data_IF_778768169705
#
_entry.id   IF_778768169705
#
_cell.length_a   1.000
_cell.length_b   1.000
_cell.length_c   1.000
_cell.angle_alpha   90.00
_cell.angle_beta   90.00
_cell.angle_gamma   90.00
#
_symmetry.space_group_name_H-M   'P 1'
#
loop_
_entity.id
_entity.type
_entity.pdbx_description
1 polymer ?
#
# COMPACT_ATOMS: atom_id res chain seq x y z
N UNK A 1 -1.42 -44.64 -35.69
CA UNK A 1 -0.71 -43.97 -36.85
C UNK A 1 0.13 -43.08 -36.48
N UNK A 2 1.66 -43.70 -36.68
CA UNK A 2 2.93 -42.58 -36.16
C UNK A 2 2.88 -41.44 -37.06
N UNK A 3 3.53 -40.40 -36.85
CA UNK A 3 4.32 -39.32 -38.13
C UNK A 3 5.12 -38.43 -36.95
N UNK A 4 6.22 -39.44 -36.93
CA UNK A 4 7.58 -38.02 -36.75
C UNK A 4 8.17 -37.40 -37.83
N UNK A 5 8.19 -36.20 -37.15
CA UNK A 5 9.13 -35.29 -38.33
C UNK A 5 10.15 -34.74 -37.87
N UNK A 6 11.70 -34.90 -37.52
CA UNK A 6 12.94 -34.34 -37.41
C UNK A 6 13.18 -33.45 -37.67
N UNK A 7 14.28 -32.69 -36.98
CA UNK A 7 15.35 -31.79 -36.71
C UNK A 7 16.26 -31.29 -38.48
N UNK A 8 16.53 -30.10 -37.97
CA UNK A 8 17.35 -29.81 -38.89
C UNK A 8 18.03 -28.36 -38.65
N UNK A 9 19.32 -28.81 -38.04
CA UNK A 9 20.36 -27.91 -37.56
C UNK A 9 21.14 -27.20 -39.09
N UNK A 10 21.48 -25.98 -39.16
CA UNK A 10 22.21 -25.74 -39.92
C UNK A 10 23.23 -25.02 -39.29
N UNK A 11 24.60 -25.47 -39.32
CA UNK A 11 25.57 -24.31 -39.15
C UNK A 11 25.94 -24.12 -40.55
N UNK A 12 26.75 -22.88 -40.33
CA UNK A 12 27.47 -22.00 -41.51
C UNK A 12 28.88 -21.85 -40.57
N UNK A 13 30.04 -22.61 -41.10
CA UNK A 13 31.20 -21.93 -41.58
C UNK A 13 31.50 -21.16 -42.34
N UNK A 14 32.12 -19.92 -41.37
CA UNK A 14 33.15 -19.00 -42.58
C UNK A 14 34.46 -18.86 -42.34
N UNK A 15 35.46 -19.10 -42.90
CA UNK A 15 36.80 -19.10 -42.80
C UNK A 15 37.36 -17.93 -42.73
N UNK A 16 38.66 -17.45 -42.44
CA UNK A 16 39.73 -16.98 -42.35
C UNK A 16 40.14 -16.41 -43.29
N UNK A 17 40.81 -15.05 -43.33
CA UNK A 17 41.77 -14.47 -44.47
C UNK A 17 42.50 -13.38 -43.31
N UNK A 18 43.66 -13.58 -43.27
CA UNK A 18 44.65 -12.25 -42.55
C UNK A 18 45.34 -11.66 -43.68
N UNK A 19 45.88 -10.63 -42.86
CA UNK A 19 46.81 -9.16 -43.96
C UNK A 19 47.43 -8.90 -42.65
N UNK A 20 48.67 -9.43 -42.55
CA UNK A 20 49.74 -8.09 -41.94
C UNK A 20 49.61 -6.75 -42.64
N UNK A 21 49.56 -5.83 -42.02
CA UNK A 21 50.19 -4.41 -42.16
C UNK A 21 51.03 -3.84 -40.92
N UNK A 22 52.21 -4.01 -40.94
CA UNK A 22 53.00 -3.46 -39.75
C UNK A 22 53.33 -1.81 -40.23
N UNK A 23 53.17 -0.58 -39.16
CA UNK A 23 53.25 0.56 -40.32
C UNK A 23 53.78 1.20 -38.30
N UNK A 24 54.77 2.45 -38.08
CA UNK A 24 55.38 2.30 -36.82
C UNK A 24 54.97 3.40 -36.07
N UNK A 25 54.68 4.23 -35.09
CA UNK A 25 55.33 4.77 -34.57
C UNK A 25 54.57 6.42 -35.14
N UNK A 26 54.21 7.08 -33.94
CA UNK A 26 54.17 8.25 -33.31
C UNK A 26 53.36 8.43 -31.99
N UNK A 27 54.25 8.63 -31.29
CA UNK A 27 53.97 8.65 -29.74
C UNK A 27 52.85 10.32 -29.49
N UNK A 28 51.90 9.80 -29.15
CA UNK A 28 51.25 11.17 -28.38
C UNK A 28 50.63 10.96 -26.65
N UNK A 29 51.25 11.06 -26.32
CA UNK A 29 50.99 11.12 -24.46
C UNK A 29 50.07 12.12 -24.36
N UNK A 30 48.92 11.11 -25.05
CA UNK A 30 47.17 12.13 -24.14
C UNK A 30 46.88 11.75 -22.73
N UNK A 31 46.97 12.78 -21.60
CA UNK A 31 46.89 12.41 -20.48
C UNK A 31 45.03 12.52 -20.16
N UNK A 32 44.81 11.08 -20.36
CA UNK A 32 43.30 10.75 -20.38
C UNK A 32 43.02 11.70 -18.59
N UNK A 33 42.29 12.85 -18.47
CA UNK A 33 42.10 13.43 -17.45
C UNK A 33 40.85 12.40 -16.91
N UNK A 34 40.99 11.73 -16.24
CA UNK A 34 39.79 11.04 -15.21
C UNK A 34 39.00 11.94 -14.50
N UNK A 35 37.90 11.90 -15.13
CA UNK A 35 36.56 12.73 -14.71
C UNK A 35 36.00 11.41 -13.65
N UNK A 36 36.86 11.48 -12.33
CA UNK A 36 36.16 11.65 -11.41
C UNK A 36 34.65 11.97 -11.10
N UNK A 37 33.84 11.02 -11.48
CA UNK A 37 32.30 11.82 -11.48
C UNK A 37 31.81 11.76 -9.77
N UNK A 38 32.47 12.44 -8.94
CA UNK A 38 32.00 12.54 -7.14
C UNK A 38 30.69 12.43 -7.46
N UNK A 39 29.75 11.66 -7.56
CA UNK A 39 28.08 10.99 -6.79
C UNK A 39 28.21 11.72 -5.70
N UNK A 40 27.84 13.14 -5.18
CA UNK A 40 27.73 13.62 -4.18
C UNK A 40 26.22 13.02 -3.09
N UNK A 41 26.33 12.01 -2.23
CA UNK A 41 25.77 11.69 -1.57
C UNK A 41 24.90 12.73 -0.96
N UNK A 42 23.53 13.52 -1.41
CA UNK A 42 22.90 14.15 -0.65
C UNK A 42 23.20 13.78 1.30
N UNK A 43 24.41 14.33 2.26
CA UNK A 43 24.06 13.73 3.30
C UNK A 43 23.25 14.88 3.77
N UNK A 44 22.10 14.47 4.18
CA UNK A 44 21.14 14.81 4.55
C UNK A 44 21.62 14.62 6.44
N UNK A 45 21.46 15.45 7.40
CA UNK A 45 21.64 14.58 8.43
C UNK A 45 20.94 13.51 9.30
N UNK A 46 21.14 12.83 9.45
CA UNK A 46 20.71 11.37 9.97
C UNK A 46 19.38 11.43 10.85
N UNK A 47 18.25 11.29 10.45
CA UNK A 47 16.96 11.26 11.05
C UNK A 47 17.42 10.64 12.04
N UNK A 48 16.63 11.13 13.47
CA UNK A 48 17.41 10.73 14.71
C UNK A 48 15.72 10.51 15.67
N UNK A 49 15.80 9.50 15.27
CA UNK A 49 14.76 8.69 16.73
C UNK A 49 15.27 8.80 18.35
N UNK A 50 14.19 8.77 18.97
CA UNK A 50 14.35 8.23 20.35
C UNK A 50 14.89 7.04 20.98
N UNK A 51 15.97 7.22 22.16
CA UNK A 51 16.86 6.07 22.10
C UNK A 51 15.66 4.92 22.51
N UNK A 52 14.44 4.97 23.04
CA UNK A 52 13.08 3.62 23.02
C UNK A 52 12.91 3.15 21.92
N UNK A 53 13.77 3.35 21.01
CA UNK A 53 12.96 2.67 19.54
C UNK A 53 14.57 2.44 18.61
N UNK A 54 15.62 2.31 19.96
CA UNK A 54 16.50 1.47 18.94
C UNK A 54 17.06 0.35 18.71
N UNK A 55 15.60 -0.31 19.31
CA UNK A 55 15.72 -1.84 19.09
C UNK A 55 14.78 -2.06 18.09
N UNK A 56 13.84 -1.05 17.26
CA UNK A 56 13.58 -1.49 15.90
C UNK A 56 11.58 -1.06 16.54
N UNK A 57 11.19 -0.71 15.26
CA UNK A 57 9.46 -0.27 15.50
C UNK A 57 8.91 -1.51 15.04
N UNK A 58 7.78 -2.00 16.16
CA UNK A 58 6.69 -2.70 15.83
C UNK A 58 5.57 -2.16 14.69
N UNK A 59 5.39 -2.21 14.07
CA UNK A 59 4.17 -1.37 12.83
C UNK A 59 3.01 -2.78 13.20
N UNK A 60 2.20 -2.47 12.96
CA UNK A 60 0.61 -3.18 13.27
C UNK A 60 -0.39 -2.65 12.19
N UNK A 61 -0.68 -3.83 11.31
CA UNK A 61 -1.37 -3.72 10.41
C UNK A 61 -2.58 -5.05 10.32
N UNK A 62 -3.63 -4.85 9.72
CA UNK A 62 -4.53 -5.73 9.30
C UNK A 62 -4.56 -6.49 8.22
N UNK A 63 -3.71 -7.86 7.86
CA UNK A 63 -3.06 -8.49 6.85
C UNK A 63 -3.94 -9.38 6.21
N UNK A 64 -5.51 -8.35 6.00
CA UNK A 64 -6.22 -9.26 5.46
C UNK A 64 -7.09 -8.17 3.87
N UNK A 65 -6.20 -7.21 3.84
CA UNK A 65 -6.59 -6.00 2.99
C UNK A 65 -5.60 -5.73 2.11
N UNK A 66 -5.70 -6.47 1.05
CA UNK A 66 -4.94 -6.34 -0.03
C UNK A 66 -5.29 -5.34 -1.33
N UNK A 67 -4.33 -4.83 -1.54
CA UNK A 67 -3.07 -4.81 -2.29
C UNK A 67 -2.59 -4.35 -1.02
N UNK A 68 -2.77 -3.12 -0.01
CA UNK A 68 -1.99 -2.69 0.79
C UNK A 68 -1.37 -3.64 1.91
N UNK A 69 -2.19 -4.32 2.86
CA UNK A 69 -1.38 -5.49 3.87
C UNK A 69 -2.08 -6.71 3.37
N UNK A 70 -1.82 -7.73 3.58
CA UNK A 70 -2.06 -9.04 3.41
C UNK A 70 -0.81 -10.06 3.70
N UNK A 71 -1.44 -11.39 3.93
CA UNK A 71 -0.77 -12.50 4.17
C UNK A 71 -0.61 -12.99 2.63
N UNK A 72 1.07 -13.46 2.49
CA UNK A 72 1.10 -14.04 1.17
C UNK A 72 2.28 -14.87 1.96
N UNK A 73 2.15 -16.85 1.24
CA UNK A 73 3.19 -17.37 1.91
C UNK A 73 3.61 -17.65 3.47
N UNK A 74 2.94 -17.16 4.48
CA UNK A 74 3.05 -16.86 5.79
C UNK A 74 4.10 -15.66 6.34
N UNK A 75 4.15 -14.49 4.81
CA UNK A 75 4.69 -13.26 5.61
C UNK A 75 3.45 -12.29 4.77
N UNK A 76 3.52 -11.14 6.15
CA UNK A 76 2.55 -9.74 5.80
C UNK A 76 3.78 -9.04 4.61
N UNK A 77 2.82 -8.40 3.21
CA UNK A 77 3.36 -8.64 2.06
C UNK A 77 2.03 -7.35 1.74
N UNK A 78 2.18 -6.29 0.83
CA UNK A 78 1.55 -4.94 0.22
C UNK A 78 2.02 -3.84 0.46
N UNK A 79 1.38 -2.58 -0.43
CA UNK A 79 1.77 -1.20 -0.28
C UNK A 79 2.62 -0.92 0.75
N UNK A 80 1.33 -1.15 2.05
CA UNK A 80 2.16 -0.39 3.31
C UNK A 80 3.12 -1.74 3.86
N UNK A 81 3.11 -2.62 3.34
CA UNK A 81 4.10 -2.93 4.54
C UNK A 81 5.21 -2.83 3.43
N UNK A 82 5.14 -3.13 2.17
CA UNK A 82 6.74 -2.27 1.73
C UNK A 82 7.10 -1.09 1.75
N UNK A 83 6.39 0.13 1.98
CA UNK A 83 6.96 1.20 2.75
C UNK A 83 7.08 1.64 4.15
N UNK A 84 6.37 0.83 5.13
CA UNK A 84 7.08 0.28 6.51
C UNK A 84 7.78 -0.22 6.31
N UNK A 85 8.73 -1.09 5.64
CA UNK A 85 10.24 -1.40 5.59
C UNK A 85 10.94 -0.72 5.17
N UNK A 86 10.74 -0.05 4.02
CA UNK A 86 11.25 1.37 3.46
C UNK A 86 11.61 2.05 4.60
N UNK A 87 10.40 2.84 4.94
CA UNK A 87 11.05 3.96 6.50
C UNK A 87 12.14 3.23 7.46
N UNK A 88 11.63 1.93 8.03
CA UNK A 88 13.05 1.41 8.68
C UNK A 88 14.57 1.61 8.23
N UNK A 89 14.60 1.31 6.70
CA UNK A 89 15.75 1.59 6.31
C UNK A 89 16.09 2.83 6.24
N UNK A 90 15.52 3.73 5.87
CA UNK A 90 16.00 5.11 5.98
C UNK A 90 16.18 5.91 7.52
N UNK A 91 15.08 5.06 8.30
CA UNK A 91 15.49 5.65 10.09
C UNK A 91 16.47 4.72 10.52
N UNK A 92 17.16 3.81 9.91
CA UNK A 92 18.50 3.21 10.24
C UNK A 92 17.83 2.01 11.72
N UNK A 93 16.84 1.40 11.22
CA UNK A 93 16.14 0.82 12.67
C UNK A 93 15.42 -0.49 11.81
N UNK A 94 15.31 -1.72 13.03
CA UNK A 94 14.71 -3.00 12.23
C UNK A 94 13.36 -2.53 12.63
N UNK A 95 12.33 -2.88 11.60
CA UNK A 95 10.98 -2.84 11.74
C UNK A 95 10.17 -4.22 11.46
N UNK A 96 9.15 -4.42 12.24
CA UNK A 96 8.91 -5.80 12.42
C UNK A 96 7.33 -5.45 12.27
N UNK A 97 6.68 -5.90 11.40
CA UNK A 97 4.83 -6.18 11.07
C UNK A 97 4.30 -7.45 11.63
N UNK A 98 3.57 -6.84 12.43
CA UNK A 98 2.55 -7.25 13.48
C UNK A 98 1.09 -7.30 12.72
N UNK A 99 0.13 -8.26 12.49
CA UNK A 99 -0.44 -8.97 12.14
C UNK A 99 -1.23 -8.48 13.66
N UNK A 100 -2.59 -7.65 13.21
CA UNK A 100 -3.50 -7.14 14.09
C UNK A 100 -4.98 -7.19 13.79
N UNK A 101 -5.94 -7.21 14.19
CA UNK A 101 -7.35 -6.50 14.00
C UNK A 101 -7.13 -5.00 14.12
N UNK A 102 -8.11 -4.52 12.69
CA UNK A 102 -7.86 -3.27 12.26
C UNK A 102 -8.51 -2.32 13.53
N UNK A 103 -9.57 -2.51 14.47
CA UNK A 103 -9.83 -1.67 15.52
C UNK A 103 -9.26 -1.66 16.99
N UNK A 104 -8.44 -2.78 16.89
CA UNK A 104 -7.54 -2.91 17.77
C UNK A 104 -6.07 -2.12 17.78
N UNK A 105 -5.92 -2.02 16.55
CA UNK A 105 -4.23 -1.09 16.45
C UNK A 105 -4.37 0.18 17.26
N UNK A 106 -5.38 1.45 17.03
CA UNK A 106 -4.94 2.73 17.16
C UNK A 106 -4.75 2.54 18.89
N UNK A 107 -6.13 1.61 19.78
CA UNK A 107 -6.03 1.08 21.48
C UNK A 107 -4.39 0.86 21.38
N UNK A 108 -3.94 -0.69 20.71
CA UNK A 108 -2.85 -0.61 21.06
C UNK A 108 -1.67 0.10 20.73
N UNK A 109 -1.72 1.30 20.17
CA UNK A 109 -1.01 2.11 20.18
C UNK A 109 -0.75 3.47 20.46
N UNK A 110 -2.21 3.40 21.46
CA UNK A 110 -1.92 4.44 23.13
C UNK A 110 -1.83 3.42 24.24
N UNK A 111 -1.70 1.99 24.02
CA UNK A 111 -1.40 1.31 25.44
C UNK A 111 0.24 0.99 25.05
N UNK A 112 0.67 0.98 24.02
CA UNK A 112 2.14 0.67 23.62
C UNK A 112 2.44 -0.33 23.42
N UNK A 113 1.46 -1.40 22.81
CA UNK A 113 1.73 -2.63 22.46
C UNK A 113 2.41 -2.05 20.90
N UNK A 114 2.27 -1.47 19.98
CA UNK A 114 2.49 -1.11 19.35
C UNK A 114 3.48 0.18 18.80
N UNK A 115 4.03 0.33 17.98
CA UNK A 115 4.74 1.93 17.76
C UNK A 115 4.18 2.56 17.18
N UNK A 116 3.63 2.37 15.71
CA UNK A 116 2.98 2.60 14.76
C UNK A 116 2.10 1.68 13.80
N UNK A 117 0.91 2.47 14.06
CA UNK A 117 -0.27 2.11 13.39
C UNK A 117 0.35 1.93 11.53
N UNK A 118 -0.12 0.68 10.50
CA UNK A 118 0.60 1.29 9.03
C UNK A 118 -0.30 0.42 8.60
N UNK A 119 -1.72 0.76 8.36
CA UNK A 119 -2.97 -0.26 7.62
C UNK A 119 -3.81 0.39 6.73
N UNK A 120 -3.69 0.94 6.12
CA UNK A 120 -4.36 1.83 5.26
C UNK A 120 -5.32 2.92 6.51
N UNK A 121 -5.04 3.24 7.10
CA UNK A 121 -5.80 4.48 7.63
C UNK A 121 -5.89 5.54 7.24
N UNK A 122 -7.34 5.76 7.09
CA UNK A 122 -7.46 7.42 7.16
C UNK A 122 -7.35 7.91 7.90
N UNK A 123 -7.29 9.51 7.78
CA UNK A 123 -6.26 10.41 8.90
C UNK A 123 -7.83 11.07 8.79
N UNK A 124 -8.95 10.99 10.01
CA UNK A 124 -10.11 11.83 10.04
C UNK A 124 -9.78 12.60 11.53
N UNK A 125 -10.25 13.65 11.27
CA UNK A 125 -10.90 14.39 13.00
C UNK A 125 -10.71 13.94 14.06
N UNK A 126 -11.64 12.76 14.05
CA UNK A 126 -11.88 12.34 14.92
C UNK A 126 -10.86 10.96 15.57
N UNK A 127 -10.01 10.41 14.81
CA UNK A 127 -8.61 10.06 15.07
C UNK A 127 -7.70 10.60 15.28
N UNK A 128 -7.50 11.74 14.83
CA UNK A 128 -6.37 12.68 15.21
C UNK A 128 -6.81 13.28 16.84
N UNK A 129 -7.71 12.88 17.39
CA UNK A 129 -8.05 13.52 18.79
C UNK A 129 -7.20 12.50 20.28
N UNK A 130 -6.66 11.61 19.32
CA UNK A 130 -6.07 10.43 19.61
C UNK A 130 -4.99 9.62 19.55
N UNK A 131 -4.68 10.10 18.19
CA UNK A 131 -3.35 9.56 17.42
C UNK A 131 -2.67 10.99 16.86
N UNK A 132 -1.53 10.75 16.10
CA UNK A 132 -1.12 11.35 15.22
C UNK A 132 -0.74 10.30 13.99
N UNK A 133 -0.81 11.67 12.73
CA UNK A 133 -1.10 10.85 11.59
C UNK A 133 0.15 11.58 10.56
N UNK A 134 0.82 10.44 9.86
CA UNK A 134 1.64 11.01 8.92
C UNK A 134 1.62 10.66 7.63
N UNK A 135 0.50 11.50 7.06
CA UNK A 135 0.59 10.97 5.81
C UNK A 135 0.64 10.77 4.56
N UNK A 136 0.52 9.68 3.81
CA UNK A 136 1.55 9.27 3.02
C UNK A 136 1.10 8.71 1.15
N UNK A 137 -0.21 8.59 1.63
CA UNK A 137 -1.45 8.39 0.26
C UNK A 137 -2.70 9.21 0.21
N UNK A 138 -3.49 8.64 -0.34
CA UNK A 138 -4.64 8.87 -0.46
C UNK A 138 -5.69 7.86 -1.00
N UNK A 139 -6.84 7.94 -0.28
CA UNK A 139 -7.90 6.83 -1.08
C UNK A 139 -9.09 7.20 -1.28
N UNK A 140 -10.38 6.70 -1.70
CA UNK A 140 -11.71 7.02 -1.72
C UNK A 140 -12.42 5.59 -1.21
N UNK A 141 -13.29 5.84 -0.84
CA UNK A 141 -14.27 4.51 -1.00
C UNK A 141 -14.88 3.93 -1.78
N UNK A 142 -15.28 2.64 -1.71
CA UNK A 142 -15.58 1.76 -2.75
C UNK A 142 -16.74 0.74 -2.57
N UNK A 143 -17.65 0.69 -3.72
CA UNK A 143 -18.59 -1.15 -3.41
C UNK A 143 -18.10 -1.95 -4.60
N UNK A 144 -18.00 -2.78 -3.73
CA UNK A 144 -18.17 -4.01 -5.12
C UNK A 144 -19.16 -4.96 -4.59
N UNK A 145 -19.93 -5.88 -5.43
CA UNK A 145 -21.01 -6.76 -5.34
C UNK A 145 -20.97 -8.10 -5.91
N UNK A 146 -21.70 -9.28 -5.81
CA UNK A 146 -21.64 -10.28 -6.93
C UNK A 146 -21.77 -9.94 -8.17
N UNK A 147 -21.07 -10.63 -8.96
CA UNK A 147 -21.26 -10.80 -10.43
C UNK A 147 -22.31 -10.77 -11.26
N UNK A 148 -23.43 -11.83 -10.41
CA UNK A 148 -24.63 -11.58 -10.87
C UNK A 148 -25.64 -10.69 -10.71
N UNK A 149 -24.97 -9.71 -9.62
CA UNK A 149 -26.47 -8.71 -9.24
C UNK A 149 -26.84 -7.84 -10.21
N UNK A 150 -28.04 -7.79 -10.46
CA UNK A 150 -28.58 -6.82 -11.85
C UNK A 150 -28.59 -5.34 -10.60
N UNK A 151 -28.21 -5.07 -9.52
CA UNK A 151 -28.47 -3.97 -8.83
C UNK A 151 -26.99 -3.02 -8.98
N UNK A 152 -27.40 -1.87 -8.74
CA UNK A 152 -26.61 -0.68 -9.14
C UNK A 152 -26.83 0.47 -7.94
N UNK A 153 -24.94 -0.16 -7.23
CA UNK A 153 -24.95 1.07 -5.96
C UNK A 153 -24.04 2.44 -6.01
N UNK A 154 -24.31 3.39 -5.67
CA UNK A 154 -23.71 5.10 -6.11
C UNK A 154 -24.25 5.56 -4.95
N UNK A 155 -23.02 6.00 -4.42
CA UNK A 155 -22.72 6.61 -3.09
C UNK A 155 -23.51 6.09 -2.09
N UNK A 156 -23.04 6.63 -0.88
CA UNK A 156 -24.15 5.89 0.34
C UNK A 156 -25.71 5.83 0.33
N UNK A 157 -26.23 6.98 -0.32
CA UNK A 157 -28.04 6.76 -0.14
C UNK A 157 -28.16 5.63 -1.08
N UNK A 158 -27.17 4.77 -2.35
CA UNK A 158 -27.87 3.19 -2.78
C UNK A 158 -27.48 2.60 -1.40
N UNK A 159 -27.07 2.29 -0.21
CA UNK A 159 -27.57 1.86 0.60
C UNK A 159 -28.85 1.34 1.34
N UNK A 160 -29.78 2.61 1.27
CA UNK A 160 -30.93 2.22 1.96
C UNK A 160 -32.12 0.95 0.99
N UNK A 161 -32.69 0.30 2.36
CA UNK A 161 -32.99 -0.81 1.57
C UNK A 161 -32.02 -2.31 1.58
N UNK A 162 -30.84 -1.91 1.89
CA UNK A 162 -29.78 -2.96 1.13
C UNK A 162 -29.30 -3.19 3.03
N UNK A 163 -28.74 -4.93 2.99
CA UNK A 163 -27.67 -4.85 3.51
C UNK A 163 -26.27 -4.40 2.89
N UNK A 164 -25.79 -4.26 4.08
CA UNK A 164 -23.74 -3.83 3.85
C UNK A 164 -23.04 -4.53 4.71
N UNK A 165 -21.82 -5.32 3.79
CA UNK A 165 -21.05 -5.97 4.99
C UNK A 165 -19.64 -4.74 4.65
N UNK A 166 -19.15 -4.33 6.15
CA UNK A 166 -18.23 -3.48 5.86
C UNK A 166 -16.98 -4.50 7.24
N UNK A 167 -15.45 -3.75 7.41
CA UNK A 167 -15.00 -4.15 8.16
C UNK A 167 -15.14 -3.14 9.53
N UNK A 168 -14.94 -3.52 10.69
CA UNK A 168 -15.29 -3.15 12.08
C UNK A 168 -14.29 -1.85 12.21
N UNK A 169 -14.12 -1.17 12.72
CA UNK A 169 -13.80 0.39 13.16
C UNK A 169 -13.17 1.07 11.58
N UNK A 170 -13.66 0.91 10.59
CA UNK A 170 -13.48 1.78 9.70
C UNK A 170 -14.47 2.73 9.32
N UNK A 171 -14.14 3.81 8.30
CA UNK A 171 -14.20 4.37 7.88
C UNK A 171 -15.89 4.35 7.23
N UNK A 172 -15.58 3.37 6.18
CA UNK A 172 -16.87 2.65 5.90
C UNK A 172 -17.83 2.47 6.90
N UNK A 173 -17.39 1.82 7.69
CA UNK A 173 -18.39 1.18 9.09
C UNK A 173 -19.21 2.60 9.78
N UNK A 174 -18.68 3.21 9.69
CA UNK A 174 -18.65 4.55 10.32
C UNK A 174 -20.17 5.36 9.28
N UNK A 175 -19.62 5.36 7.95
CA UNK A 175 -20.63 5.98 6.87
C UNK A 175 -21.68 5.22 6.67
N UNK A 176 -21.80 3.51 6.96
CA UNK A 176 -22.97 3.11 6.74
C UNK A 176 -23.97 2.71 7.68
N UNK A 177 -23.51 3.40 8.75
CA UNK A 177 -24.06 3.61 10.35
C UNK A 177 -24.64 4.61 10.06
N UNK A 178 -24.06 5.70 9.80
CA UNK A 178 -24.39 6.93 9.27
C UNK A 178 -26.00 7.06 8.55
N UNK A 179 -25.46 6.25 7.41
CA UNK A 179 -26.70 6.25 6.62
C UNK A 179 -28.01 5.23 7.02
N UNK A 180 -27.87 4.43 7.78
CA UNK A 180 -28.66 3.46 8.68
C UNK A 180 -29.64 4.73 9.06
N UNK A 181 -28.82 5.45 10.05
CA UNK A 181 -30.24 6.46 10.98
C UNK A 181 -30.65 7.43 9.93
N UNK A 182 -30.82 7.10 8.14
CA UNK A 182 -31.63 8.71 7.56
C UNK A 182 -32.19 7.26 6.89
N UNK A 183 -32.28 6.32 6.88
CA UNK A 183 -33.43 5.50 6.27
C UNK A 183 -32.85 3.93 6.50
N UNK A 184 -33.67 2.50 6.48
CA UNK A 184 -33.21 1.14 6.72
C UNK A 184 -32.04 0.63 6.46
N UNK A 185 -31.09 0.55 6.41
CA UNK A 185 -29.74 -0.03 5.72
C UNK A 185 -29.32 -1.16 7.01
N UNK A 186 -29.25 -2.38 6.40
CA UNK A 186 -28.77 -3.64 7.16
C UNK A 186 -26.91 -3.69 7.21
N UNK A 187 -26.31 -3.36 8.00
CA UNK A 187 -24.74 -2.98 8.37
C UNK A 187 -24.43 -4.60 8.81
N UNK A 188 -23.75 -4.77 8.50
CA UNK A 188 -23.05 -6.20 8.77
C UNK A 188 -21.32 -6.29 9.13
N UNK A 189 -21.41 -5.74 10.19
CA UNK A 189 -20.10 -5.92 10.76
C UNK A 189 -19.08 -6.92 11.47
N UNK A 190 -17.59 -6.86 10.28
CA UNK A 190 -17.19 -8.05 10.61
C UNK A 190 -16.01 -7.70 11.21
N UNK A 191 -15.12 -8.84 11.29
CA UNK A 191 -13.79 -8.55 12.08
C UNK A 191 -12.66 -8.38 11.41
N UNK A 192 -12.69 -8.38 10.28
CA UNK A 192 -11.13 -8.45 9.12
C UNK A 192 -12.55 -8.41 7.35
N UNK A 193 -11.28 -8.01 6.54
CA UNK A 193 -11.81 -7.85 5.47
C UNK A 193 -12.60 -9.36 4.74
N UNK A 194 -11.73 -10.75 4.72
CA UNK A 194 -12.01 -11.41 4.54
C UNK A 194 -13.26 -11.99 4.27
N UNK A 195 -13.88 -11.86 5.98
CA UNK A 195 -15.05 -12.25 6.08
C UNK A 195 -16.30 -11.39 5.73
N UNK A 196 -15.98 -9.91 5.41
CA UNK A 196 -16.72 -9.25 4.71
C UNK A 196 -16.58 -9.54 2.96
N UNK A 197 -15.78 -10.31 2.61
CA UNK A 197 -15.52 -10.81 1.15
C UNK A 197 -16.77 -11.92 1.19
N UNK A 198 -16.43 -12.74 2.30
CA UNK A 198 -17.54 -14.38 2.65
C UNK A 198 -18.70 -13.49 2.66
N UNK A 199 -19.19 -12.30 3.23
CA UNK A 199 -20.87 -12.34 3.54
C UNK A 199 -20.98 -12.11 2.22
N UNK A 200 -20.72 -11.46 1.29
CA UNK A 200 -20.80 -11.29 -0.04
C UNK A 200 -20.90 -12.27 -0.80
N UNK A 201 -20.13 -13.07 -0.70
CA UNK A 201 -20.20 -14.32 -1.81
C UNK A 201 -21.03 -14.90 -1.41
N UNK A 202 -21.46 -15.67 -0.04
CA UNK A 202 -22.76 -15.95 0.53
C UNK A 202 -24.10 -15.41 0.38
N UNK A 203 -23.83 -14.65 -0.16
CA UNK A 203 -25.31 -13.36 -0.34
C UNK A 203 -25.89 -13.25 1.01
N UNK A 204 -25.19 -12.92 1.96
CA UNK A 204 -25.72 -12.55 3.39
C UNK A 204 -25.43 -10.98 3.27
N UNK A 205 -24.71 -10.30 2.59
CA UNK A 205 -25.00 -8.75 2.54
C UNK A 205 -24.95 -8.68 0.63
N UNK A 206 -25.94 -8.00 0.54
CA UNK A 206 -25.69 -7.42 -0.98
C UNK A 206 -24.35 -6.69 -1.89
N UNK A 207 -23.77 -5.73 -0.90
CA UNK A 207 -22.46 -5.06 -1.38
C UNK A 207 -21.53 -5.33 -0.48
N UNK A 208 -20.15 -5.52 -0.60
CA UNK A 208 -19.16 -5.36 0.24
C UNK A 208 -18.52 -4.03 0.29
N UNK A 209 -18.14 -3.00 0.87
CA UNK A 209 -18.25 -1.76 1.12
C UNK A 209 -16.50 -1.56 2.06
N UNK A 210 -15.69 -0.74 1.44
CA UNK A 210 -13.77 -1.35 1.27
C UNK A 210 -13.44 0.41 0.51
N UNK A 211 -12.23 0.53 1.19
CA UNK A 211 -11.55 1.43 0.19
C UNK A 211 -11.10 0.83 -1.07
N UNK A 212 -11.44 2.16 -2.17
CA UNK A 212 -11.75 1.76 -3.56
C UNK A 212 -10.82 1.32 -4.40
N UNK A 213 -9.12 1.23 -3.92
CA UNK A 213 -8.26 -0.02 -4.54
C UNK A 213 -8.59 -1.20 -3.95
N UNK A 214 -9.03 -1.54 -2.60
CA UNK A 214 -9.01 -2.86 -2.24
C UNK A 214 -10.19 -3.14 -2.58
N UNK A 215 -11.24 -2.67 -3.24
CA UNK A 215 -12.51 -2.98 -3.50
C UNK A 215 -11.83 -3.37 -4.99
N UNK A 216 -11.14 -2.83 -5.57
CA UNK A 216 -10.90 -3.05 -7.19
C UNK A 216 -9.59 -4.04 -7.06
N UNK A 217 -8.94 -4.49 -6.09
CA UNK A 217 -8.55 -5.34 -6.21
C UNK A 217 -9.11 -6.86 -5.59
N UNK A 218 -9.98 -7.17 -4.48
CA UNK A 218 -10.65 -8.09 -4.12
C UNK A 218 -11.67 -8.75 -5.38
N UNK A 219 -12.04 -7.32 -6.77
CA UNK A 219 -12.53 -8.20 -8.01
C UNK A 219 -11.87 -8.35 -8.59
N UNK A 220 -10.42 -8.47 -9.00
CA UNK A 220 -9.54 -8.28 -9.99
C UNK A 220 -9.14 -10.01 -9.34
N UNK A 221 -9.32 -11.09 -7.97
CA UNK A 221 -8.59 -11.47 -7.66
C UNK A 221 -10.00 -12.52 -7.49
N UNK A 222 -11.18 -12.36 -7.96
CA UNK A 222 -12.07 -13.04 -7.71
C UNK A 222 -12.47 -14.06 -8.62
N UNK A 223 -11.75 -14.20 -9.54
CA UNK A 223 -12.11 -15.03 -11.05
C UNK A 223 -13.57 -14.56 -11.80
N UNK A 224 -14.19 -13.59 -11.70
CA UNK A 224 -15.16 -12.99 -11.97
C UNK A 224 -16.19 -13.44 -11.06
N UNK A 225 -16.16 -13.74 -9.83
CA UNK A 225 -17.38 -14.06 -8.24
C UNK A 225 -17.52 -12.23 -8.33
N UNK A 226 -17.54 -11.47 -8.17
CA UNK A 226 -17.62 -10.23 -7.99
C UNK A 226 -17.31 -8.84 -9.42
N UNK A 227 -18.02 -7.95 -9.11
CA UNK A 227 -17.60 -6.75 -9.89
C UNK A 227 -18.27 -5.37 -8.87
N UNK A 228 -17.12 -4.23 -9.55
CA UNK A 228 -17.43 -3.43 -8.54
C UNK A 228 -18.85 -2.50 -8.83
N UNK A 229 -19.31 -1.69 -7.99
CA UNK A 229 -20.34 -1.07 -8.81
C UNK A 229 -20.28 0.61 -8.34
N UNK A 230 -20.93 1.51 -8.76
CA UNK A 230 -20.68 3.10 -8.76
C UNK A 230 -19.17 3.15 -9.30
N UNK A 231 -19.28 4.77 -8.41
CA UNK A 231 -17.45 5.45 -8.67
C UNK A 231 -16.87 5.35 -7.24
N UNK A 232 -16.07 5.22 -6.74
CA UNK A 232 -14.94 5.86 -5.52
C UNK A 232 -15.62 7.14 -5.13
N UNK A 233 -15.82 7.46 -4.01
CA UNK A 233 -16.03 8.38 -3.57
C UNK A 233 -15.70 8.56 -1.91
N UNK A 234 -15.59 9.89 -1.15
CA UNK A 234 -15.07 10.08 0.09
C UNK A 234 -13.66 10.26 0.21
N UNK A 235 -12.74 10.90 -1.00
CA UNK A 235 -11.55 10.80 -1.05
C UNK A 235 -10.95 11.76 -0.09
N UNK A 236 -9.68 10.68 0.96
CA UNK A 236 -9.27 11.33 2.29
C UNK A 236 -7.94 10.62 2.39
N UNK A 237 -7.21 11.25 3.11
CA UNK A 237 -5.38 10.74 3.29
C UNK A 237 -5.50 9.49 4.19
N UNK A 238 -4.66 8.78 3.85
CA UNK A 238 -4.26 7.85 4.72
C UNK A 238 -2.97 8.01 5.45
N UNK A 239 -2.77 7.77 6.60
CA UNK A 239 -1.28 7.86 7.24
C UNK A 239 -1.17 6.87 8.35
N UNK A 240 0.03 6.85 8.17
CA UNK A 240 0.36 6.26 9.78
C UNK A 240 0.26 6.85 11.26
N UNK A 241 -0.40 5.86 12.05
CA UNK A 241 -0.56 6.33 12.89
C UNK A 241 0.29 5.86 14.18
N UNK A 242 0.66 6.86 14.96
CA UNK A 242 1.55 7.30 16.39
C UNK A 242 0.70 7.93 17.26
N UNK A 243 1.30 7.19 18.49
CA UNK A 243 0.80 7.71 20.14
C UNK A 243 1.23 8.72 20.06
N UNK A 244 0.26 10.15 20.18
CA UNK A 244 0.40 11.74 20.89
C UNK A 244 1.73 11.65 21.78
N UNK A 245 2.87 12.85 21.22
CA UNK A 245 4.13 12.69 21.97
C UNK A 245 5.06 12.17 22.34
N UNK A 246 4.79 10.88 21.23
CA UNK A 246 5.90 9.52 20.80
C UNK A 246 6.99 9.82 20.59
N UNK A 247 7.16 10.88 20.21
CA UNK A 247 8.21 11.29 19.00
C UNK A 247 8.75 11.22 18.38
N UNK A 248 7.75 10.24 17.58
CA UNK A 248 7.74 9.31 16.49
C UNK A 248 7.32 9.97 15.04
N UNK A 249 6.24 11.01 15.52
CA UNK A 249 5.72 11.97 14.43
C UNK A 249 6.82 12.86 13.45
N UNK A 250 7.41 13.49 13.65
CA UNK A 250 8.59 14.47 13.34
C UNK A 250 9.51 13.38 12.09
N UNK A 251 10.17 12.49 13.05
CA UNK A 251 11.00 11.52 12.52
C UNK A 251 10.40 10.89 11.09
N UNK A 252 9.57 9.91 11.34
CA UNK A 252 8.63 9.35 10.19
C UNK A 252 7.98 10.09 9.12
N UNK A 253 7.91 11.67 9.44
CA UNK A 253 7.36 12.59 8.31
C UNK A 253 8.86 12.83 7.38
N UNK A 254 9.64 13.04 8.23
CA UNK A 254 11.18 13.41 7.49
C UNK A 254 11.58 12.01 7.15
N UNK A 255 11.29 10.87 7.62
CA UNK A 255 11.62 9.29 6.15
C UNK A 255 10.47 9.12 5.40
N UNK A 256 9.41 9.70 5.59
CA UNK A 256 8.52 9.41 4.22
C UNK A 256 8.68 10.57 3.00
N UNK A 257 9.58 11.78 3.62
CA UNK A 257 9.99 12.69 2.33
C UNK A 257 11.23 11.96 2.46
N UNK A 258 12.02 10.98 2.90
CA UNK A 258 13.24 10.72 2.19
C UNK A 258 12.96 9.71 1.29
N UNK A 259 12.01 8.48 1.17
CA UNK A 259 11.55 7.20 0.60
C UNK A 259 11.07 8.27 -0.14
N UNK A 260 10.20 8.85 -0.76
CA UNK A 260 9.84 10.09 -2.03
C UNK A 260 10.40 10.77 -2.62
N UNK A 261 11.34 11.29 -1.64
CA UNK A 261 12.72 11.92 -2.57
C UNK A 261 13.16 11.07 -3.09
N UNK A 262 13.78 9.74 -3.24
CA UNK A 262 14.64 8.37 -3.40
C UNK A 262 13.88 7.76 -4.59
N UNK A 263 12.64 8.34 -5.03
CA UNK A 263 12.03 7.43 -5.75
C UNK A 263 11.91 6.49 -5.58
N UNK A 264 11.68 5.58 -4.28
CA UNK A 264 11.49 4.30 -3.55
C UNK A 264 10.06 4.50 -3.53
N UNK A 265 8.86 5.65 -3.43
CA UNK A 265 7.74 5.58 -2.92
C UNK A 265 7.15 5.33 -4.33
N UNK A 266 7.52 5.70 -5.53
CA UNK A 266 7.00 5.43 -6.57
C UNK A 266 7.04 4.26 -7.19
N UNK A 267 8.17 3.26 -7.28
CA UNK A 267 8.47 1.72 -7.14
C UNK A 267 7.65 0.86 -6.59
N UNK A 268 7.05 1.31 -5.21
CA UNK A 268 5.87 0.91 -4.56
C UNK A 268 4.65 0.90 -4.95
N UNK A 269 4.60 2.35 -5.33
CA UNK A 269 3.17 2.66 -6.14
C UNK A 269 2.71 0.99 -7.18
N UNK A 270 4.15 1.46 -8.12
CA UNK A 270 3.75 1.27 -9.74
C UNK A 270 4.16 -0.46 -9.54
N UNK A 271 4.47 -1.33 -7.84
CA UNK A 271 4.61 -2.76 -7.46
C UNK A 271 3.26 -3.04 -7.66
N UNK A 272 2.40 -2.32 -6.71
CA UNK A 272 1.50 -2.74 -6.08
C UNK A 272 0.00 -2.37 -6.81
N UNK A 273 0.20 -1.36 -7.82
CA UNK A 273 -0.90 -0.63 -8.85
C UNK A 273 -1.67 0.15 -8.57
N UNK A 274 -1.32 0.80 -7.16
CA UNK A 274 -1.84 2.30 -6.84
C UNK A 274 -1.10 3.36 -6.36
N UNK A 275 -1.09 3.99 -7.58
CA UNK A 275 -0.21 5.06 -8.31
C UNK A 275 -1.51 5.84 -8.26
N UNK A 276 -2.85 5.59 -8.18
CA UNK A 276 -3.80 6.63 -8.43
C UNK A 276 -4.06 7.47 -7.06
N UNK A 277 -3.50 6.61 -5.93
CA UNK A 277 -3.32 7.50 -4.87
C UNK A 277 -2.28 8.28 -4.37
N UNK A 278 -1.40 8.45 -4.88
CA UNK A 278 -0.14 9.27 -4.78
C UNK A 278 0.09 10.56 -4.13
N UNK A 279 0.01 10.71 -3.47
CA UNK A 279 0.77 12.40 -2.90
C UNK A 279 2.36 12.23 -2.88
N UNK A 280 2.34 14.08 -3.44
CA UNK A 280 3.34 14.40 -3.20
C UNK A 280 4.36 15.36 -2.30
N UNK A 281 3.57 15.95 -1.59
CA UNK A 281 3.80 16.19 -0.06
C UNK A 281 2.95 15.40 1.26
N UNK A 282 3.88 14.82 2.00
CA UNK A 282 3.18 14.05 2.92
C UNK A 282 3.80 15.07 4.45
N UNK A 283 2.04 14.85 4.88
CA UNK A 283 1.13 16.06 5.76
C UNK A 283 1.69 15.01 7.42
N UNK A 284 1.69 15.93 8.19
CA UNK A 284 1.44 15.75 10.12
C UNK A 284 -0.21 15.83 10.30
N UNK A 285 -1.00 15.06 10.26
CA UNK A 285 -2.67 15.45 11.17
C UNK A 285 -3.05 15.92 9.50
N UNK A 286 -3.26 15.38 8.33
CA UNK A 286 -4.01 16.16 7.06
C UNK A 286 -5.38 16.19 6.99
N UNK A 287 -6.14 15.61 7.81
CA UNK A 287 -7.33 15.06 7.63
C UNK A 287 -8.12 16.24 7.15
N UNK A 288 -9.22 16.14 6.76
CA UNK A 288 -10.11 17.17 5.55
C UNK A 288 -11.57 16.81 6.73
N UNK A 289 -12.13 16.16 7.01
CA UNK A 289 -13.27 15.92 7.70
C UNK A 289 -13.31 15.06 8.89
#
# INVERSE_FOLDING_TARGET
MRTTMTARARRVLVATAGSLLAIAMVGAVTASASTTTTTTRSSGSPIKLATKYASGLRMAMDATYPPDEFVQNGHIVGFDADLGMALGKVLGVKVTLVDATFDTIIPGIQDGKFDVGNSSFTDTKAREKVVDFIDYFKAGEGFYEQANSTKTFNGLKALCGHSVAVETGTTEQADAQSQAKLCKVNVLSYADQNQVNLAVSDGRADLGFADSQVAAYIVHLSDGQFKLTGTPFETAPYGFAVAKGSGLAAPLLAAVKAVMASGQYKKILDKWGVEQGAISDPTLNGATS
#
